data_IF_598775144428
#
_entry.id   IF_598775144428
#
_cell.length_a   1.000
_cell.length_b   1.000
_cell.length_c   1.000
_cell.angle_alpha   90.00
_cell.angle_beta   90.00
_cell.angle_gamma   90.00
#
_symmetry.space_group_name_H-M   'P 1'
#
loop_
_entity.id
_entity.type
_entity.pdbx_description
1 polymer ?
#
# COMPACT_ATOMS: atom_id res chain seq x y z
N UNK A 1 -18.65 -15.98 -4.35
CA UNK A 1 -18.45 -15.00 -4.80
C UNK A 1 -19.86 -14.63 -5.05
N UNK A 2 -20.54 -13.18 -4.53
CA UNK A 2 -21.40 -12.87 -5.19
C UNK A 2 -21.88 -12.18 -6.43
N UNK A 3 -22.50 -11.31 -7.53
CA UNK A 3 -22.38 -11.57 -8.43
C UNK A 3 -22.80 -10.33 -8.87
N UNK A 4 -22.20 -9.33 -7.75
CA UNK A 4 -21.68 -7.97 -7.53
C UNK A 4 -20.46 -8.20 -7.80
N UNK A 5 -19.85 -8.92 -6.79
CA UNK A 5 -17.98 -9.08 -7.07
C UNK A 5 -17.69 -9.57 -8.68
N UNK A 6 -18.50 -10.36 -8.88
CA UNK A 6 -18.03 -11.09 -10.31
C UNK A 6 -18.18 -9.97 -11.40
N UNK A 7 -19.24 -8.93 -11.52
CA UNK A 7 -19.06 -7.64 -12.32
C UNK A 7 -17.95 -6.46 -11.88
N UNK A 8 -18.12 -6.63 -10.82
CA UNK A 8 -16.59 -5.81 -10.26
C UNK A 8 -15.29 -6.22 -10.97
N UNK A 9 -15.10 -7.52 -10.87
CA UNK A 9 -14.01 -8.01 -11.26
C UNK A 9 -13.92 -7.92 -12.67
N UNK A 10 -14.58 -8.03 -13.57
CA UNK A 10 -15.03 -7.77 -14.78
C UNK A 10 -14.50 -6.23 -15.37
N UNK A 11 -15.23 -5.12 -14.31
CA UNK A 11 -14.85 -3.66 -15.22
C UNK A 11 -13.60 -3.73 -14.48
N UNK A 12 -12.73 -4.46 -13.75
CA UNK A 12 -11.38 -3.76 -13.14
C UNK A 12 -10.45 -4.58 -14.30
N UNK A 13 -10.40 -6.35 -14.85
CA UNK A 13 -10.22 -6.39 -15.40
C UNK A 13 -10.19 -6.23 -16.99
N UNK A 14 -11.06 -5.42 -17.57
CA UNK A 14 -11.07 -4.36 -18.50
C UNK A 14 -10.27 -2.59 -18.79
N UNK A 15 -10.20 -2.52 -17.21
CA UNK A 15 -9.40 -1.54 -16.79
C UNK A 15 -8.06 -1.62 -17.24
N UNK A 16 -7.58 -2.61 -16.43
CA UNK A 16 -6.18 -3.76 -16.66
C UNK A 16 -5.79 -4.14 -17.95
N UNK A 17 -6.86 -4.43 -18.50
CA UNK A 17 -6.82 -4.50 -20.22
C UNK A 17 -6.00 -3.32 -21.23
N UNK A 18 -6.61 -2.23 -20.70
CA UNK A 18 -6.91 -1.02 -21.28
C UNK A 18 -5.47 -0.31 -21.03
N UNK A 19 -4.77 -0.29 -19.29
CA UNK A 19 -3.73 0.39 -19.29
C UNK A 19 -2.63 -0.36 -19.76
N UNK A 20 -2.87 -1.51 -20.70
CA UNK A 20 -1.50 -2.10 -21.50
C UNK A 20 -1.52 -0.94 -22.83
N UNK A 21 -2.15 -0.40 -23.10
CA UNK A 21 -2.41 -0.07 -24.55
C UNK A 21 -2.24 1.97 -24.58
N UNK A 22 -3.06 2.38 -23.33
CA UNK A 22 -3.57 3.52 -22.77
C UNK A 22 -3.06 4.16 -21.59
N UNK A 23 -2.36 5.38 -21.37
CA UNK A 23 -2.46 5.54 -20.22
C UNK A 23 -3.41 6.15 -19.62
N UNK A 24 -3.15 5.82 -18.18
CA UNK A 24 -4.77 6.18 -17.45
C UNK A 24 -5.38 7.60 -17.48
N UNK A 25 -4.85 8.26 -17.13
CA UNK A 25 -5.60 9.84 -17.74
C UNK A 25 -6.21 10.06 -19.14
N UNK A 26 -6.05 9.25 -19.90
CA UNK A 26 -6.29 8.88 -21.47
C UNK A 26 -7.74 7.86 -21.24
N UNK A 27 -7.81 6.90 -20.36
CA UNK A 27 -9.01 6.23 -20.21
C UNK A 27 -10.20 6.59 -19.91
N UNK A 28 -11.32 6.44 -20.26
CA UNK A 28 -12.42 6.80 -20.04
C UNK A 28 -13.64 6.23 -19.54
N UNK A 29 -14.62 6.29 -18.79
CA UNK A 29 -15.50 5.06 -18.37
C UNK A 29 -16.10 4.94 -19.39
N UNK A 30 -16.26 5.18 -20.72
CA UNK A 30 -16.59 4.64 -22.18
C UNK A 30 -16.08 3.76 -22.40
N UNK A 31 -14.44 3.47 -22.82
CA UNK A 31 -13.89 2.96 -22.73
C UNK A 31 -13.80 1.47 -22.23
N UNK A 32 -13.70 1.59 -20.50
CA UNK A 32 -13.95 0.66 -19.59
C UNK A 32 -15.49 -0.27 -20.02
N UNK A 33 -16.43 0.58 -20.24
CA UNK A 33 -17.61 0.23 -20.31
C UNK A 33 -17.65 -0.86 -21.59
N UNK A 34 -17.20 -0.01 -22.63
CA UNK A 34 -17.03 -0.65 -24.00
C UNK A 34 -16.08 -1.81 -24.25
N UNK A 35 -15.19 -1.71 -23.07
CA UNK A 35 -13.82 -3.35 -23.20
C UNK A 35 -14.59 -3.88 -22.27
N UNK A 36 -15.72 -3.97 -21.14
CA UNK A 36 -16.29 -4.73 -20.58
C UNK A 36 -17.28 -5.28 -21.19
N UNK A 37 -18.19 -4.89 -22.26
CA UNK A 37 -19.06 -5.39 -22.60
C UNK A 37 -20.54 -4.86 -22.21
N UNK A 38 -20.21 -4.16 -21.16
CA UNK A 38 -21.33 -3.40 -20.31
C UNK A 38 -21.96 -2.32 -20.59
N UNK A 39 -23.09 -1.16 -20.69
CA UNK A 39 -23.36 -0.07 -20.57
C UNK A 39 -22.72 0.93 -19.50
N UNK A 40 -22.74 2.24 -19.47
CA UNK A 40 -22.24 3.32 -18.72
C UNK A 40 -22.77 3.14 -17.74
N UNK A 41 -24.71 3.05 -17.56
CA UNK A 41 -25.07 2.88 -16.52
C UNK A 41 -24.80 1.96 -15.39
N UNK A 42 -24.68 0.79 -15.90
CA UNK A 42 -23.88 -0.33 -14.97
C UNK A 42 -22.38 -0.54 -14.53
N UNK A 43 -21.49 0.46 -15.48
CA UNK A 43 -21.20 0.75 -14.37
C UNK A 43 -20.84 1.84 -13.53
N UNK A 44 -21.60 3.37 -14.18
CA UNK A 44 -21.88 3.79 -12.18
C UNK A 44 -23.10 2.90 -11.28
N UNK A 45 -23.07 2.00 -11.65
CA UNK A 45 -23.99 0.93 -10.20
C UNK A 45 -22.92 0.44 -9.23
N UNK A 46 -21.73 0.58 -9.98
CA UNK A 46 -20.59 -0.42 -9.33
C UNK A 46 -19.40 0.90 -8.53
N UNK A 47 -19.71 2.04 -9.44
CA UNK A 47 -18.05 2.49 -9.50
C UNK A 47 -18.89 3.81 -9.88
N UNK A 48 -18.61 5.39 -8.64
CA UNK A 48 -18.89 6.56 -8.82
C UNK A 48 -17.79 7.39 -10.27
N UNK A 49 -16.62 6.55 -10.92
CA UNK A 49 -15.81 7.03 -11.31
C UNK A 49 -14.38 6.03 -11.65
N UNK A 50 -13.52 6.06 -12.56
CA UNK A 50 -12.29 5.26 -13.11
C UNK A 50 -11.50 5.18 -11.25
N UNK A 51 -11.52 6.48 -10.63
CA UNK A 51 -10.32 6.76 -10.20
C UNK A 51 -10.90 5.66 -8.53
N UNK A 52 -12.45 5.55 -8.30
CA UNK A 52 -13.05 5.13 -7.29
C UNK A 52 -13.09 3.41 -7.70
N UNK A 53 -13.44 3.07 -8.90
CA UNK A 53 -12.40 1.67 -9.66
C UNK A 53 -11.12 1.42 -9.09
N UNK A 54 -10.32 2.28 -9.63
CA UNK A 54 -9.10 2.49 -9.24
C UNK A 54 -8.59 2.23 -7.85
N UNK A 55 -8.81 2.94 -7.03
CA UNK A 55 -9.00 2.45 -5.54
C UNK A 55 -9.59 0.92 -4.99
N UNK A 56 -10.47 0.20 -5.60
CA UNK A 56 -11.05 -0.84 -5.36
C UNK A 56 -10.39 -2.04 -5.73
N UNK A 57 -9.39 -1.58 -7.20
CA UNK A 57 -8.70 -2.83 -7.29
C UNK A 57 -7.18 -2.99 -6.14
N UNK A 58 -6.43 -1.70 -6.12
CA UNK A 58 -5.63 -1.95 -5.33
C UNK A 58 -5.72 -2.12 -4.20
N UNK A 59 -6.97 -1.91 -3.64
CA UNK A 59 -7.64 -2.78 -2.20
C UNK A 59 -7.90 -4.34 -2.34
N UNK A 60 -8.64 -4.59 -3.38
CA UNK A 60 -8.97 -5.94 -3.58
C UNK A 60 -7.60 -7.02 -4.20
N UNK A 61 -6.89 -6.14 -4.97
CA UNK A 61 -6.00 -7.16 -5.26
C UNK A 61 -4.37 -7.29 -3.92
N UNK A 62 -4.06 -6.08 -3.90
CA UNK A 62 -2.88 -5.68 -2.91
C UNK A 62 -3.57 -6.12 -1.69
N UNK A 63 -3.86 -4.70 -0.83
CA UNK A 63 -4.15 -4.31 0.22
C UNK A 63 -5.21 -5.38 1.02
N UNK A 64 -6.04 -6.16 1.00
CA UNK A 64 -7.09 -6.73 1.25
C UNK A 64 -6.30 -8.68 1.52
N UNK A 65 -5.31 -8.77 0.64
CA UNK A 65 -4.60 -9.83 0.45
C UNK A 65 -3.28 -9.70 1.30
N UNK A 66 -2.49 -8.72 1.21
CA UNK A 66 -0.92 -8.82 1.72
C UNK A 66 -0.64 -8.00 2.69
N UNK A 67 -1.47 -7.20 3.12
CA UNK A 67 -1.59 -5.81 4.17
C UNK A 67 -2.61 -5.83 5.73
N UNK A 68 -3.05 -7.67 5.46
CA UNK A 68 -3.85 -7.66 6.63
C UNK A 68 -3.50 -8.37 8.27
N UNK A 69 -3.53 -7.85 8.71
CA UNK A 69 -2.61 -8.61 10.25
C UNK A 69 -1.48 -8.07 10.24
N UNK A 70 -1.14 -7.28 9.87
CA UNK A 70 0.29 -6.30 9.59
C UNK A 70 0.55 -6.35 10.83
N UNK A 71 2.06 -6.37 11.72
CA UNK A 71 2.36 -6.54 12.66
C UNK A 71 4.00 -5.71 12.73
N UNK A 72 4.57 -5.47 13.78
CA UNK A 72 6.00 -4.68 13.32
C UNK A 72 6.76 -6.12 13.27
N UNK A 73 6.73 -7.39 13.40
CA UNK A 73 7.24 -8.29 13.65
C UNK A 73 7.01 -8.84 11.83
N UNK A 74 6.33 -8.78 11.11
CA UNK A 74 5.79 -9.52 9.67
C UNK A 74 5.35 -8.31 8.67
N UNK A 75 5.54 -6.74 8.53
CA UNK A 75 4.99 -5.85 7.18
C UNK A 75 6.35 -6.34 6.82
N UNK A 76 7.67 -6.17 6.97
CA UNK A 76 8.74 -6.71 5.86
C UNK A 76 8.61 -7.93 4.53
N UNK A 77 8.02 -9.03 5.15
CA UNK A 77 7.75 -10.24 4.88
C UNK A 77 6.33 -9.95 4.04
N UNK A 78 5.45 -9.41 4.61
CA UNK A 78 4.09 -8.77 3.97
C UNK A 78 4.09 -8.17 2.91
N UNK A 79 5.52 -7.24 2.96
CA UNK A 79 5.33 -5.98 1.85
C UNK A 79 5.94 -6.93 0.87
N UNK A 80 7.03 -7.63 0.87
CA UNK A 80 7.58 -8.39 -0.07
C UNK A 80 6.25 -9.07 -0.99
N UNK A 81 5.17 -9.52 -0.12
CA UNK A 81 4.67 -10.70 -0.75
C UNK A 81 3.93 -9.49 -1.84
N UNK A 82 3.29 -8.21 -1.53
CA UNK A 82 3.02 -7.36 -2.16
C UNK A 82 3.72 -7.25 -3.27
N UNK A 83 4.55 -6.76 -3.18
CA UNK A 83 5.66 -5.89 -4.08
C UNK A 83 5.88 -7.05 -5.24
N UNK A 84 6.00 -8.36 -4.78
CA UNK A 84 6.05 -9.50 -5.90
C UNK A 84 4.69 -9.54 -6.54
N UNK A 85 3.30 -9.71 -5.81
CA UNK A 85 2.76 -9.65 -6.74
C UNK A 85 2.10 -8.09 -7.71
N UNK A 86 2.60 -7.07 -7.42
CA UNK A 86 2.63 -5.91 -7.74
C UNK A 86 3.23 -6.45 -9.47
N UNK A 87 4.49 -7.20 -9.80
CA UNK A 87 5.49 -7.51 -10.91
C UNK A 87 4.60 -8.42 -11.69
N UNK A 88 3.58 -9.19 -11.05
CA UNK A 88 2.80 -9.87 -12.14
C UNK A 88 2.17 -9.13 -12.95
N UNK A 89 1.31 -7.92 -12.17
CA UNK A 89 0.99 -6.70 -13.90
C UNK A 89 1.46 -5.63 -13.56
N UNK A 90 2.74 -5.49 -13.44
CA UNK A 90 3.57 -4.54 -13.87
C UNK A 90 3.32 -3.36 -14.68
N UNK A 91 2.50 -3.57 -15.84
CA UNK A 91 2.41 -2.82 -16.66
C UNK A 91 1.21 -1.62 -16.23
N UNK A 92 -0.12 -2.28 -15.21
CA UNK A 92 -1.13 -1.32 -14.71
C UNK A 92 -0.54 -0.45 -13.65
N UNK A 93 0.17 -1.16 -12.66
CA UNK A 93 0.72 -0.53 -11.52
C UNK A 93 1.61 0.97 -12.37
N UNK A 94 2.47 0.55 -12.70
CA UNK A 94 3.72 1.24 -13.77
C UNK A 94 2.48 2.24 -13.76
N UNK A 95 1.74 1.93 -14.91
CA UNK A 95 0.89 3.12 -15.93
C UNK A 95 0.06 3.99 -14.96
N UNK A 96 -0.46 3.55 -13.83
CA UNK A 96 -1.20 3.97 -12.74
C UNK A 96 -0.53 5.05 -11.62
N UNK A 97 0.68 4.43 -11.69
CA UNK A 97 1.36 5.66 -10.68
C UNK A 97 2.06 6.61 -11.37
N UNK A 98 2.09 6.56 -12.81
CA UNK A 98 3.09 7.79 -13.63
C UNK A 98 1.75 8.08 -14.38
N UNK A 99 0.73 8.50 -14.20
CA UNK A 99 -0.90 9.18 -14.97
C UNK A 99 -1.79 9.37 -13.88
N UNK A 100 -1.71 9.22 -13.00
CA UNK A 100 -2.88 9.62 -11.60
C UNK A 100 -2.78 10.84 -11.01
N UNK A 101 -1.76 12.08 -11.58
CA UNK A 101 -1.46 13.28 -10.85
C UNK A 101 -1.31 12.45 -9.15
N UNK A 102 -0.78 11.84 -8.66
CA UNK A 102 -0.56 11.59 -7.18
C UNK A 102 -1.85 11.07 -6.78
N UNK A 103 -2.86 10.89 -7.23
CA UNK A 103 -4.12 10.22 -6.45
C UNK A 103 -3.85 8.88 -6.07
N UNK A 104 -3.23 8.13 -6.95
CA UNK A 104 -3.02 6.82 -6.06
C UNK A 104 -2.08 6.73 -4.77
N UNK A 105 -0.96 7.78 -4.97
CA UNK A 105 0.09 7.82 -3.78
C UNK A 105 -0.49 8.69 -2.69
N UNK A 106 -1.29 9.17 -2.98
CA UNK A 106 -2.07 9.50 -1.74
C UNK A 106 -3.11 8.93 -0.96
N UNK A 107 -3.61 8.05 -1.42
CA UNK A 107 -4.44 6.88 -1.17
C UNK A 107 -3.24 6.00 -0.60
N UNK A 108 -2.28 5.56 -1.12
CA UNK A 108 -1.27 4.32 -0.78
C UNK A 108 -0.60 4.95 0.78
N UNK A 109 -0.45 6.34 0.96
CA UNK A 109 0.41 7.12 2.10
C UNK A 109 -0.78 6.94 3.21
N UNK A 110 -2.14 7.41 2.97
CA UNK A 110 -3.11 6.78 4.11
C UNK A 110 -3.43 5.66 4.44
N UNK A 111 -3.51 4.58 3.80
CA UNK A 111 -3.39 3.61 4.14
C UNK A 111 -2.04 2.74 4.63
N UNK A 112 -1.22 3.39 4.22
CA UNK A 112 -0.13 2.64 5.47
C UNK A 112 0.48 3.47 6.37
N UNK A 113 -0.12 5.12 6.52
CA UNK A 113 -0.28 5.56 7.79
C UNK A 113 -0.98 4.65 8.93
N UNK A 114 -1.92 4.71 8.95
CA UNK A 114 -2.90 3.58 9.46
C UNK A 114 -2.43 2.38 9.68
N UNK A 115 -1.55 1.91 8.80
CA UNK A 115 -0.90 0.56 9.38
C UNK A 115 0.13 0.80 10.25
N UNK A 116 0.86 1.40 9.89
CA UNK A 116 1.68 1.89 10.78
C UNK A 116 0.98 2.63 12.21
N UNK A 117 0.38 3.67 12.75
CA UNK A 117 -0.50 3.60 13.54
C UNK A 117 -0.92 2.61 14.25
N UNK A 118 -1.93 1.29 13.58
CA UNK A 118 -1.94 0.30 14.66
C UNK A 118 -0.85 -0.38 15.39
N UNK A 119 0.53 -0.43 13.89
CA UNK A 119 1.29 -1.74 14.72
C UNK A 119 2.10 -0.83 16.00
N UNK A 120 2.21 0.82 16.06
CA UNK A 120 2.91 1.55 16.90
C UNK A 120 1.48 1.32 18.12
N UNK A 121 0.69 1.16 18.03
CA UNK A 121 -0.09 0.99 19.17
C UNK A 121 -0.05 -0.15 19.96
N UNK A 122 -0.06 -1.36 19.21
CA UNK A 122 0.22 -2.90 19.79
C UNK A 122 0.81 -2.99 20.83
N UNK A 123 2.48 -2.07 20.04
CA UNK A 123 3.45 -2.09 20.59
C UNK A 123 3.50 -1.19 22.60
N UNK A 124 2.83 -0.23 21.93
CA UNK A 124 2.66 1.03 23.05
C UNK A 124 1.44 0.48 24.39
N UNK A 125 0.96 -0.65 23.99
CA UNK A 125 -0.21 -1.43 24.84
C UNK A 125 0.87 -2.32 25.58
N UNK A 126 1.63 -2.87 24.76
CA UNK A 126 2.28 -4.00 25.50
C UNK A 126 3.47 -3.57 26.60
N UNK A 127 4.04 -2.17 25.87
CA UNK A 127 5.17 -1.21 27.03
C UNK A 127 4.08 -0.96 28.22
N UNK A 128 3.25 -0.28 28.00
CA UNK A 128 2.60 -0.31 29.33
C UNK A 128 1.85 -1.13 30.39
N UNK A 129 1.43 -2.53 29.81
CA UNK A 129 1.19 -3.40 30.39
C UNK A 129 2.67 -3.45 31.28
N UNK A 130 3.42 -3.85 30.81
CA UNK A 130 5.08 -3.95 31.45
C UNK A 130 5.50 -2.73 32.14
N UNK A 131 4.80 -1.58 32.49
CA UNK A 131 5.22 -0.43 32.95
C UNK A 131 6.42 0.46 32.28
N UNK A 132 6.62 -0.36 31.14
CA UNK A 132 7.76 1.00 30.47
C UNK A 132 7.11 1.88 30.16
N UNK A 133 8.69 3.22 29.39
CA UNK A 133 7.52 4.59 29.23
C UNK A 133 7.47 4.37 27.83
N UNK A 134 6.04 4.79 27.77
CA UNK A 134 5.82 5.21 26.17
C UNK A 134 5.81 6.77 25.87
N UNK A 135 5.70 6.70 24.47
CA UNK A 135 5.55 7.67 23.77
C UNK A 135 4.52 8.80 23.74
N UNK A 136 4.23 9.62 23.74
CA UNK A 136 2.82 11.00 23.81
C UNK A 136 2.21 10.22 22.35
N UNK A 137 1.11 10.62 22.19
CA UNK A 137 -0.01 10.21 20.85
C UNK A 137 0.21 11.25 19.74
N UNK A 138 1.28 12.58 19.68
CA UNK A 138 1.32 13.31 18.82
C UNK A 138 2.86 12.78 18.32
N UNK A 139 3.84 11.97 19.17
CA UNK A 139 5.13 11.14 18.99
C UNK A 139 5.10 10.61 18.17
N UNK A 140 3.45 9.16 18.47
CA UNK A 140 2.81 7.96 17.93
C UNK A 140 3.17 8.32 16.24
N UNK A 141 2.17 9.36 16.54
CA UNK A 141 1.59 9.60 15.01
C UNK A 141 2.67 10.35 13.92
N UNK A 142 3.49 11.18 14.52
CA UNK A 142 5.12 11.72 13.48
C UNK A 142 5.45 10.00 13.36
N UNK A 143 5.83 9.65 14.14
CA UNK A 143 6.71 8.15 14.26
C UNK A 143 5.81 7.19 12.70
N UNK A 144 4.57 6.97 12.66
CA UNK A 144 3.52 6.40 11.79
C UNK A 144 3.66 6.76 10.23
N UNK A 145 3.61 8.36 10.51
CA UNK A 145 3.75 9.48 9.42
C UNK A 145 5.85 8.76 8.44
N UNK A 146 6.29 9.42 9.70
CA UNK A 146 7.98 8.82 8.69
C UNK A 146 8.12 7.93 7.96
N UNK A 147 7.19 6.71 8.96
CA UNK A 147 7.60 5.74 8.08
C UNK A 147 6.73 5.22 7.19
N UNK A 148 5.52 5.40 6.93
CA UNK A 148 4.79 5.37 5.78
C UNK A 148 5.25 6.71 4.95
N UNK A 149 5.79 7.76 5.03
CA UNK A 149 6.31 8.43 3.71
C UNK A 149 8.06 7.71 3.18
N UNK A 150 8.47 7.06 4.20
CA UNK A 150 9.81 6.56 3.65
C UNK A 150 9.25 5.68 3.24
N UNK A 151 8.15 4.31 3.46
CA UNK A 151 7.80 3.37 2.92
C UNK A 151 7.49 3.61 1.35
N UNK A 152 6.46 4.34 1.58
CA UNK A 152 5.90 4.88 0.38
C UNK A 152 6.46 5.71 -0.86
N UNK A 153 7.11 6.62 -0.21
CA UNK A 153 7.88 6.91 -1.21
C UNK A 153 8.97 6.02 -2.18
N UNK A 154 9.66 5.22 -1.56
CA UNK A 154 10.80 4.49 -1.88
C UNK A 154 9.90 3.14 -2.95
N UNK A 155 8.67 2.57 -2.73
CA UNK A 155 7.85 2.16 -3.20
C UNK A 155 7.65 2.87 -4.61
N UNK A 156 6.81 3.71 -4.46
CA UNK A 156 6.38 4.87 -5.60
C UNK A 156 7.54 5.56 -6.83
N UNK A 157 8.76 5.29 -5.87
CA UNK A 157 9.85 5.39 -6.82
C UNK A 157 10.56 4.38 -7.52
N UNK A 158 10.34 3.07 -7.05
CA UNK A 158 10.92 1.90 -7.53
C UNK A 158 9.38 1.55 -8.65
N UNK A 159 8.50 1.60 -8.67
CA UNK A 159 7.68 1.37 -9.58
C UNK A 159 7.28 2.24 -10.68
N UNK A 160 7.67 3.62 -10.37
CA UNK A 160 7.64 4.71 -11.36
C UNK A 160 9.05 4.60 -12.22
N UNK A 161 10.01 3.90 -11.17
CA UNK A 161 11.28 3.61 -12.35
C UNK A 161 11.27 2.68 -13.24
N UNK A 162 10.19 1.96 -12.83
CA UNK A 162 9.84 0.91 -13.75
C UNK A 162 9.88 -1.14 -13.14
N UNK A 163 10.07 -1.01 -11.69
CA UNK A 163 10.04 -2.14 -10.87
C UNK A 163 11.80 -2.94 -11.54
N UNK A 164 12.93 -2.46 -11.54
CA UNK A 164 14.07 -2.86 -12.24
C UNK A 164 14.59 -3.66 -10.90
N UNK A 165 14.76 -3.39 -9.80
CA UNK A 165 15.11 -4.15 -8.55
C UNK A 165 14.19 -5.08 -8.65
N UNK A 166 14.41 -6.44 -7.70
CA UNK A 166 13.64 -6.99 -7.56
C UNK A 166 12.95 -7.16 -6.27
N UNK A 167 11.90 -7.34 -5.98
CA UNK A 167 10.92 -6.91 -4.70
C UNK A 167 11.62 -7.57 -3.26
N UNK A 168 12.63 -8.44 -3.04
CA UNK A 168 12.90 -9.17 -2.26
C UNK A 168 14.40 -7.86 -1.70
N UNK A 169 15.21 -7.23 -2.69
CA UNK A 169 15.97 -6.03 -2.70
C UNK A 169 15.36 -5.20 -1.63
N UNK A 170 13.50 -4.49 -2.19
CA UNK A 170 13.38 -3.57 -1.50
C UNK A 170 12.82 -3.87 -0.28
N UNK A 171 12.29 -5.01 -0.13
CA UNK A 171 12.01 -5.69 1.13
C UNK A 171 12.83 -5.93 2.38
N UNK A 172 14.23 -6.40 1.69
CA UNK A 172 15.60 -6.65 2.66
C UNK A 172 16.11 -5.29 3.03
N UNK A 173 15.82 -4.51 2.14
CA UNK A 173 16.36 -2.78 2.64
C UNK A 173 15.94 -2.27 3.98
N UNK A 174 14.42 -2.55 3.46
CA UNK A 174 13.84 -2.40 4.71
C UNK A 174 13.60 -2.71 6.05
N UNK A 175 13.73 -4.29 5.72
CA UNK A 175 13.93 -5.04 7.41
C UNK A 175 15.37 -4.84 8.29
N UNK A 176 16.13 -4.33 7.10
CA UNK A 176 17.45 -4.05 7.81
C UNK A 176 17.51 -2.68 8.38
N UNK A 177 16.76 -1.75 7.46
CA UNK A 177 16.52 -0.65 8.53
C UNK A 177 15.59 -0.61 9.67
N UNK A 178 14.30 -1.38 9.67
CA UNK A 178 13.84 -1.94 11.21
C UNK A 178 14.63 -2.72 12.34
N UNK A 179 15.84 -3.48 12.04
CA UNK A 179 16.37 -4.03 12.68
C UNK A 179 17.67 -3.20 13.32
N UNK A 180 17.74 -2.07 12.44
CA UNK A 180 18.52 -0.75 12.99
C UNK A 180 18.07 -0.11 13.62
N UNK A 181 16.59 0.41 13.64
CA UNK A 181 15.78 0.98 14.29
C UNK A 181 15.64 0.67 15.54
N UNK A 182 14.99 -1.17 15.60
CA UNK A 182 15.31 -1.82 17.15
C UNK A 182 16.26 -2.23 17.74
N UNK A 183 17.52 -2.03 17.42
CA UNK A 183 19.10 -2.08 18.21
C UNK A 183 19.36 -0.64 18.87
N UNK A 184 19.51 0.57 18.26
CA UNK A 184 18.92 1.70 18.56
C UNK A 184 18.32 1.98 19.37
N UNK A 185 17.22 1.46 19.52
CA UNK A 185 16.06 1.68 20.18
C UNK A 185 16.49 1.13 21.49
N UNK A 186 17.09 -0.13 21.57
CA UNK A 186 17.37 -0.87 22.89
C UNK A 186 18.51 -0.52 23.68
N UNK A 187 19.23 -0.11 22.43
CA UNK A 187 20.77 0.61 23.37
C UNK A 187 20.42 2.02 24.15
N UNK A 188 19.65 2.96 23.20
CA UNK A 188 19.04 4.23 23.84
C UNK A 188 18.17 3.89 25.42
N UNK A 189 17.88 2.54 25.37
CA UNK A 189 16.62 2.21 26.43
C UNK A 189 17.96 1.56 27.67
N UNK A 190 18.73 1.23 27.17
CA UNK A 190 20.03 0.37 28.02
C UNK A 190 21.05 1.18 28.43
N UNK A 191 21.06 2.43 28.07
CA UNK A 191 21.80 2.90 28.45
C UNK A 191 21.76 4.61 29.48
N UNK A 192 20.36 4.49 29.88
CA UNK A 192 19.31 4.99 30.62
C UNK A 192 19.37 4.19 32.20
N UNK A 193 19.71 2.97 32.13
CA UNK A 193 19.89 2.46 33.30
C UNK A 193 21.15 2.21 33.66
N UNK A 194 21.89 2.60 33.77
CA UNK A 194 23.58 3.02 33.76
C UNK A 194 24.04 4.61 34.52
N UNK A 195 22.77 5.07 34.71
CA UNK A 195 23.35 6.36 35.87
C UNK A 195 23.07 6.25 37.02
#
# INVERSE_FOLDING_TARGET
MSENTITKRAIADSLKALTKTKTFDKISVKDISEQCGINRQTFYYHFEDKYTLLKWIYESDLLSKYMTDVSFDNWTTRLESLLTAMTEDKTFYINTVRHTENYIQEYLLVQAQDLFEQAINVIEESANAEGKKTVSKEQRNFIARFFAYGSCGIIIEWVSRGMIEEPDYISGNMKTLKDLCERASYDFLSDKLSI
#
